data_IF_311582061974
#
_entry.id   IF_311582061974
#
_cell.length_a   1.000
_cell.length_b   1.000
_cell.length_c   1.000
_cell.angle_alpha   90.00
_cell.angle_beta   90.00
_cell.angle_gamma   90.00
#
_symmetry.space_group_name_H-M   'P 1'
#
loop_
_entity.id
_entity.type
_entity.pdbx_description
1 polymer ?
#
# COMPACT_ATOMS: atom_id res chain seq x y z
N UNK A 1 12.28 -13.51 -4.36
CA UNK A 1 12.40 -12.06 -4.05
C UNK A 1 10.52 -11.80 -3.24
N UNK A 2 10.97 -11.54 -1.55
CA UNK A 2 9.49 -11.09 -1.21
C UNK A 2 9.63 -9.56 -0.80
N UNK A 3 8.17 -8.81 -1.71
CA UNK A 3 8.31 -7.62 -1.85
C UNK A 3 6.99 -6.68 -1.08
N UNK A 4 7.17 -6.01 -0.60
CA UNK A 4 6.61 -5.69 0.71
C UNK A 4 7.44 -5.49 2.09
N UNK A 5 6.75 -5.67 3.15
CA UNK A 5 5.32 -6.18 3.50
C UNK A 5 4.64 -4.89 3.97
N UNK A 6 3.17 -4.54 3.73
CA UNK A 6 2.10 -3.67 3.80
C UNK A 6 1.57 -4.47 5.53
N UNK A 7 1.14 -3.41 6.44
CA UNK A 7 1.18 -3.96 7.44
C UNK A 7 -0.31 -3.27 7.65
N UNK A 8 -1.41 -3.88 8.29
CA UNK A 8 -2.63 -3.80 8.54
C UNK A 8 -3.19 -4.22 9.78
N UNK A 9 -3.68 -3.60 10.97
CA UNK A 9 -4.39 -3.64 12.29
C UNK A 9 -5.94 -3.48 12.06
N UNK A 10 -6.64 -4.58 12.31
CA UNK A 10 -8.32 -3.90 12.53
C UNK A 10 -7.93 -4.87 14.05
N UNK A 11 -8.72 -3.53 14.62
CA UNK A 11 -9.25 -3.95 16.35
C UNK A 11 -10.85 -3.59 16.23
N UNK A 12 -11.08 -4.45 17.29
CA UNK A 12 -12.51 -4.14 18.17
C UNK A 12 -12.93 -2.86 18.02
N UNK A 13 -14.46 -2.78 17.99
CA UNK A 13 -15.06 -1.60 18.49
C UNK A 13 -14.59 -1.25 19.95
N UNK A 14 -14.66 -2.23 20.97
CA UNK A 14 -14.15 -2.20 22.52
C UNK A 14 -13.09 -2.09 22.57
N UNK A 15 -12.19 -2.09 21.60
CA UNK A 15 -10.53 -2.11 21.57
C UNK A 15 -9.87 -3.59 22.24
N UNK A 16 -10.29 -4.13 22.31
CA UNK A 16 -9.93 -5.80 23.45
C UNK A 16 -9.53 -6.60 22.51
N UNK A 17 -10.33 -6.68 20.81
CA UNK A 17 -9.23 -7.44 20.15
C UNK A 17 -8.83 -6.97 19.09
N UNK A 18 -7.81 -7.64 18.57
CA UNK A 18 -6.98 -7.46 17.70
C UNK A 18 -6.55 -8.47 16.51
N UNK A 19 -6.55 -7.93 15.22
CA UNK A 19 -5.99 -8.64 14.40
C UNK A 19 -4.98 -8.14 13.18
N UNK A 20 -3.05 -8.29 13.30
CA UNK A 20 -2.51 -7.86 12.73
C UNK A 20 -2.39 -8.49 11.20
N UNK A 21 -2.28 -8.17 10.53
CA UNK A 21 -1.98 -8.58 8.91
C UNK A 21 -0.33 -7.71 8.40
N UNK A 22 0.23 -8.98 8.09
CA UNK A 22 1.59 -8.42 6.96
C UNK A 22 0.87 -8.69 5.27
N UNK A 23 0.82 -7.75 4.92
CA UNK A 23 0.61 -8.52 3.73
C UNK A 23 1.69 -8.30 2.67
N UNK A 24 2.40 -9.36 1.86
CA UNK A 24 3.62 -9.25 1.30
C UNK A 24 3.51 -10.35 -0.45
N UNK A 25 4.33 -10.20 -1.20
CA UNK A 25 4.21 -10.80 -2.64
C UNK A 25 5.86 -11.24 -2.62
N UNK A 26 5.41 -12.60 -3.14
CA UNK A 26 6.84 -13.79 -3.30
C UNK A 26 6.36 -14.52 -4.55
N UNK A 27 7.93 -14.95 -5.48
CA UNK A 27 7.95 -15.58 -6.68
C UNK A 27 8.61 -17.16 -6.29
N UNK A 28 7.82 -17.73 -4.89
CA UNK A 28 8.19 -19.10 -4.95
C UNK A 28 7.37 -19.38 -6.02
N UNK A 29 6.86 -19.61 -6.93
CA UNK A 29 5.75 -19.78 -8.44
C UNK A 29 6.78 -18.80 -9.32
N UNK A 30 5.91 -19.32 -10.77
CA UNK A 30 6.53 -18.75 -12.04
C UNK A 30 6.10 -16.82 -11.81
N UNK A 31 5.46 -16.35 -11.19
CA UNK A 31 5.08 -15.07 -10.87
C UNK A 31 5.22 -15.03 -9.56
N UNK A 32 5.29 -13.95 -8.97
CA UNK A 32 4.74 -12.66 -7.98
C UNK A 32 3.54 -13.11 -7.82
N UNK A 33 3.14 -13.75 -6.40
CA UNK A 33 2.17 -13.54 -5.91
C UNK A 33 1.61 -13.32 -4.65
N UNK A 34 0.66 -12.24 -3.91
CA UNK A 34 0.05 -11.76 -2.94
C UNK A 34 0.11 -12.84 -1.98
N UNK A 35 0.73 -12.92 -0.91
CA UNK A 35 0.36 -13.54 0.63
C UNK A 35 0.40 -12.57 1.95
N UNK A 36 -0.61 -13.28 2.62
CA UNK A 36 -0.50 -12.75 3.94
C UNK A 36 0.03 -13.79 5.36
N UNK A 37 0.47 -13.07 6.23
CA UNK A 37 0.49 -13.76 8.06
C UNK A 37 -0.47 -12.61 8.62
N UNK A 38 -0.87 -13.37 9.33
CA UNK A 38 -2.01 -12.59 10.81
C UNK A 38 -1.39 -13.20 12.03
N UNK A 39 -1.46 -12.03 12.90
CA UNK A 39 -1.36 -12.48 14.30
C UNK A 39 -2.98 -11.98 14.72
N UNK A 40 -3.39 -12.92 15.82
CA UNK A 40 -4.85 -12.60 16.48
C UNK A 40 -4.78 -12.78 18.12
N UNK A 41 -5.01 -11.42 18.51
CA UNK A 41 -4.74 -11.96 20.14
C UNK A 41 -6.11 -11.46 20.91
N UNK A 42 -5.51 -10.70 22.17
CA UNK A 42 -6.65 -9.75 22.79
C UNK A 42 -5.76 -8.64 23.61
N UNK A 43 -5.95 -7.70 23.72
CA UNK A 43 -5.24 -7.01 24.57
C UNK A 43 -5.82 -6.86 26.48
N UNK A 44 -4.95 -7.10 27.21
CA UNK A 44 -5.43 -7.20 28.21
C UNK A 44 -5.58 -5.74 29.21
N UNK A 45 -5.42 -4.72 28.48
CA UNK A 45 -5.94 -3.50 28.67
C UNK A 45 -5.93 -2.68 27.52
N UNK A 46 -7.47 -2.41 27.03
CA UNK A 46 -8.24 -2.14 26.15
C UNK A 46 -7.37 -0.41 25.38
N UNK A 47 -6.61 -0.11 26.15
CA UNK A 47 -5.74 1.53 25.64
C UNK A 47 -4.42 1.19 25.42
N UNK A 48 -3.96 -0.31 25.49
CA UNK A 48 -2.76 -0.66 25.54
C UNK A 48 -1.57 -0.60 26.64
N UNK A 49 -1.56 -1.01 27.95
CA UNK A 49 -0.40 -0.84 28.89
C UNK A 49 0.77 -1.81 28.09
N UNK A 50 1.42 -1.23 27.61
CA UNK A 50 2.85 -1.59 26.90
C UNK A 50 3.36 -2.44 27.56
N UNK A 51 3.49 -2.49 29.46
CA UNK A 51 3.43 -3.03 30.49
C UNK A 51 3.43 -4.19 30.25
N UNK A 52 2.32 -4.59 29.90
CA UNK A 52 1.26 -6.19 29.84
C UNK A 52 0.93 -6.32 28.41
N UNK A 53 2.10 -7.71 28.03
CA UNK A 53 1.84 -7.93 26.56
C UNK A 53 0.44 -8.56 26.16
N UNK A 54 -0.33 -8.65 24.81
CA UNK A 54 -1.31 -8.94 24.71
C UNK A 54 -0.92 -10.68 24.59
N UNK A 55 -2.31 -11.35 24.64
CA UNK A 55 -2.59 -12.49 24.72
C UNK A 55 -2.91 -12.99 23.03
N UNK A 56 -1.99 -13.62 22.54
CA UNK A 56 -1.96 -14.15 21.01
C UNK A 56 -2.80 -15.22 21.51
N UNK A 57 -3.49 -15.79 20.26
CA UNK A 57 -4.75 -16.89 20.02
C UNK A 57 -3.59 -17.40 19.21
N UNK A 58 -3.25 -17.14 17.94
CA UNK A 58 -3.12 -17.30 16.31
C UNK A 58 -2.11 -16.68 16.28
N UNK A 59 -1.45 -17.49 15.42
CA UNK A 59 -0.30 -16.89 14.13
C UNK A 59 -0.72 -17.58 12.84
N UNK A 60 -0.58 -17.14 11.80
CA UNK A 60 -0.86 -17.98 10.59
C UNK A 60 0.15 -17.34 9.44
N UNK A 61 1.07 -17.97 9.24
CA UNK A 61 1.53 -17.41 7.67
C UNK A 61 1.18 -18.26 6.17
N UNK A 62 2.27 -17.45 5.32
CA UNK A 62 2.13 -18.15 4.34
C UNK A 62 0.78 -18.31 3.59
N UNK A 63 -0.45 -17.35 3.85
CA UNK A 63 -1.33 -17.93 3.34
C UNK A 63 -1.92 -17.20 1.95
N UNK A 64 -2.42 -17.71 0.71
CA UNK A 64 -2.56 -16.78 -0.54
C UNK A 64 -4.05 -15.93 -0.47
N UNK A 65 -3.64 -14.73 -0.91
CA UNK A 65 -4.56 -13.91 -0.83
C UNK A 65 -4.95 -14.13 -2.45
N UNK A 66 -6.07 -15.39 -2.55
CA UNK A 66 -6.42 -15.79 -3.81
C UNK A 66 -7.50 -14.62 -4.39
N UNK A 67 -7.96 -13.31 -3.64
CA UNK A 67 -8.93 -12.38 -4.19
C UNK A 67 -8.19 -11.40 -4.85
N UNK A 68 -6.47 -11.30 -4.65
CA UNK A 68 -5.95 -10.72 -5.49
C UNK A 68 -4.97 -11.27 -6.50
N UNK A 69 -4.82 -12.76 -6.63
CA UNK A 69 -3.55 -13.28 -7.19
C UNK A 69 -4.32 -13.67 -8.65
N UNK A 70 -3.71 -14.12 -9.51
CA UNK A 70 -4.06 -14.68 -10.79
C UNK A 70 -2.56 -14.88 -11.66
N UNK A 71 -2.92 -15.49 -12.88
CA UNK A 71 -1.92 -16.13 -13.39
C UNK A 71 -0.87 -15.20 -14.14
N UNK A 72 -0.45 -14.55 -13.70
CA UNK A 72 -0.09 -13.37 -13.96
C UNK A 72 0.61 -12.87 -12.49
N UNK A 73 1.95 -11.42 -12.50
CA UNK A 73 2.56 -10.91 -11.64
C UNK A 73 1.69 -9.67 -10.69
N UNK A 74 1.48 -10.49 -9.40
CA UNK A 74 1.06 -9.51 -8.78
C UNK A 74 1.09 -8.94 -7.70
N UNK A 75 1.53 -7.89 -6.88
CA UNK A 75 1.86 -7.50 -5.72
C UNK A 75 1.87 -6.45 -4.95
N UNK A 76 2.62 -5.80 -4.34
CA UNK A 76 2.18 -4.47 -3.32
C UNK A 76 1.03 -4.46 -3.16
N UNK A 77 0.44 -4.95 -2.57
CA UNK A 77 -1.38 -4.64 -1.90
C UNK A 77 -1.10 -3.52 -1.10
N UNK A 78 -1.82 -2.64 -0.45
CA UNK A 78 -2.46 -1.52 -0.08
C UNK A 78 -3.69 -0.98 0.22
N UNK A 79 -4.28 -1.21 1.41
CA UNK A 79 -5.56 -1.30 2.12
C UNK A 79 -6.17 0.22 1.99
N UNK A 80 -7.69 1.14 1.39
CA UNK A 80 -8.07 1.63 2.16
C UNK A 80 -9.39 1.07 3.12
N UNK A 81 -9.33 1.01 4.21
CA UNK A 81 -10.34 0.04 5.17
C UNK A 81 -11.54 1.02 4.99
N UNK A 82 -11.13 2.28 4.93
CA UNK A 82 -12.45 3.30 5.03
C UNK A 82 -13.68 3.15 3.65
N UNK A 83 -13.16 3.13 2.55
CA UNK A 83 -13.74 2.61 1.62
C UNK A 83 -14.14 1.54 1.13
N UNK A 84 -13.03 0.22 1.57
CA UNK A 84 -13.85 -1.06 1.64
C UNK A 84 -12.67 -1.31 0.06
N UNK A 85 -11.68 -0.60 0.00
CA UNK A 85 -10.75 -1.05 -1.25
C UNK A 85 -9.35 -1.94 -0.87
N UNK A 86 -9.10 -2.96 -1.97
CA UNK A 86 -7.48 -3.18 -1.66
C UNK A 86 -6.95 -2.91 -3.25
N UNK A 87 -5.67 -2.17 -3.12
CA UNK A 87 -5.02 -1.50 -4.46
C UNK A 87 -4.13 -2.28 -4.48
N UNK A 88 -3.33 -3.12 -5.32
CA UNK A 88 -2.11 -3.78 -5.48
C UNK A 88 -1.89 -3.25 -7.53
N UNK A 89 -0.55 -3.61 -7.77
CA UNK A 89 -0.25 -3.61 -9.18
C UNK A 89 -0.05 -4.81 -9.48
N UNK A 90 -0.79 -5.43 -10.66
CA UNK A 90 -0.97 -6.20 -11.58
C UNK A 90 -0.57 -6.36 -12.99
N UNK A 91 0.56 -7.04 -13.78
CA UNK A 91 0.57 -7.61 -15.25
C UNK A 91 -0.13 -7.89 -16.04
N UNK A 92 -1.00 -8.77 -15.06
CA UNK A 92 -2.35 -9.49 -16.05
C UNK A 92 -3.00 -8.35 -17.32
N UNK A 93 -2.69 -7.02 -17.84
CA UNK A 93 -3.21 -6.51 -18.74
C UNK A 93 -2.03 -6.37 -19.91
N UNK A 94 -0.85 -7.01 -19.82
CA UNK A 94 0.49 -7.35 -20.46
C UNK A 94 1.68 -6.10 -20.08
N UNK A 95 0.90 -5.78 -18.84
CA UNK A 95 2.14 -4.47 -18.66
C UNK A 95 1.41 -4.37 -16.98
N UNK A 96 2.60 -4.19 -15.83
CA UNK A 96 1.96 -3.60 -14.57
C UNK A 96 0.92 -2.12 -14.68
N UNK A 97 -0.14 -2.61 -14.08
CA UNK A 97 -0.69 -1.74 -14.20
C UNK A 97 -1.24 -1.24 -12.66
N UNK A 98 -1.97 -0.37 -11.67
CA UNK A 98 -2.60 -0.79 -10.51
C UNK A 98 -3.96 -1.08 -11.16
N UNK A 99 -4.31 -1.60 -9.95
CA UNK A 99 -5.47 -2.56 -10.19
C UNK A 99 -6.36 -2.34 -8.88
N UNK A 100 -7.42 -2.14 -8.53
CA UNK A 100 -8.33 -2.15 -7.40
C UNK A 100 -9.32 -3.51 -7.34
N UNK A 101 -9.60 -3.90 -5.86
CA UNK A 101 -10.59 -4.59 -5.95
C UNK A 101 -11.57 -4.09 -4.51
N UNK A 102 -12.99 -4.27 -4.42
CA UNK A 102 -13.94 -4.30 -3.44
C UNK A 102 -13.85 -5.45 -2.23
N UNK A 103 -13.92 -5.05 -1.24
CA UNK A 103 -14.30 -5.74 0.06
C UNK A 103 -14.79 -5.32 0.57
N UNK A 104 -15.85 -6.60 1.72
CA UNK A 104 -16.47 -5.68 3.17
C UNK A 104 -15.86 -5.78 4.22
N UNK A 105 -15.61 -4.39 4.43
CA UNK A 105 -14.50 -3.80 5.56
C UNK A 105 -15.73 -4.25 6.84
N UNK A 106 -16.88 -4.65 6.94
CA UNK A 106 -17.13 -5.07 8.69
C UNK A 106 -17.03 -6.78 8.45
N UNK A 107 -16.13 -7.38 7.75
CA UNK A 107 -16.30 -9.23 7.47
C UNK A 107 -14.52 -9.44 8.55
N UNK A 108 -14.48 -10.47 8.32
CA UNK A 108 -13.01 -10.97 8.64
C UNK A 108 -12.26 -10.71 7.57
N UNK A 109 -10.93 -10.33 7.52
CA UNK A 109 -10.20 -9.85 5.91
C UNK A 109 -9.50 -11.19 5.87
N UNK A 110 -9.38 -12.04 6.42
CA UNK A 110 -9.16 -13.44 6.09
C UNK A 110 -9.76 -14.00 5.20
N UNK A 111 -11.23 -13.74 5.28
CA UNK A 111 -12.29 -14.40 4.72
C UNK A 111 -12.74 -13.91 3.34
N UNK A 112 -12.48 -12.22 3.30
CA UNK A 112 -12.31 -12.00 1.80
C UNK A 112 -10.82 -11.71 1.35
N UNK A 113 -10.26 -12.14 1.55
CA UNK A 113 -8.96 -12.30 0.78
C UNK A 113 -8.94 -14.01 0.36
N UNK A 114 -9.29 -14.82 1.00
CA UNK A 114 -9.54 -16.27 0.28
C UNK A 114 -10.54 -16.27 -0.86
N UNK A 115 -11.46 -15.27 -0.64
CA UNK A 115 -12.73 -15.55 -1.51
C UNK A 115 -12.55 -14.85 -2.80
N UNK A 116 -13.19 -15.84 -3.96
CA UNK A 116 -13.22 -15.14 -5.53
C UNK A 116 -14.43 -14.50 -6.17
N UNK A 117 -15.25 -13.85 -4.97
CA UNK A 117 -16.09 -13.54 -5.11
C UNK A 117 -16.11 -12.25 -5.79
N UNK A 118 -15.56 -11.42 -5.63
CA UNK A 118 -14.92 -9.89 -6.24
C UNK A 118 -13.97 -10.14 -6.97
N UNK A 119 -13.74 -9.35 -8.50
CA UNK A 119 -12.77 -9.82 -9.40
C UNK A 119 -12.02 -8.30 -9.39
N UNK A 120 -10.79 -8.00 -9.51
CA UNK A 120 -9.68 -6.85 -9.21
C UNK A 120 -10.45 -6.50 -10.93
N UNK A 121 -9.91 -5.22 -10.84
CA UNK A 121 -10.07 -4.40 -12.19
C UNK A 121 -9.22 -3.30 -11.95
N UNK A 122 -8.87 -2.68 -13.22
CA UNK A 122 -8.01 -2.01 -13.63
C UNK A 122 -8.46 -0.60 -13.45
N UNK A 123 -7.53 0.49 -12.16
CA UNK A 123 -7.99 1.56 -12.04
C UNK A 123 -8.03 2.56 -13.07
N UNK A 124 -8.35 2.52 -13.98
CA UNK A 124 -8.41 3.35 -15.17
C UNK A 124 -8.48 4.61 -15.34
N UNK A 125 -8.23 5.61 -14.30
CA UNK A 125 -8.22 6.74 -14.55
C UNK A 125 -6.69 6.90 -14.22
N UNK A 126 -5.88 6.37 -13.25
CA UNK A 126 -4.31 5.94 -13.06
C UNK A 126 -3.82 5.95 -14.32
N UNK A 127 -4.34 4.83 -15.69
CA UNK A 127 -3.69 3.70 -15.95
C UNK A 127 -2.90 4.71 -17.54
N UNK A 128 -1.64 4.23 -17.77
CA UNK A 128 -1.15 4.69 -18.59
C UNK A 128 -0.42 3.66 -19.85
N UNK A 129 0.20 4.58 -20.68
CA UNK A 129 1.11 3.26 -21.51
C UNK A 129 2.50 2.73 -20.86
N UNK A 130 2.78 3.15 -19.79
CA UNK A 130 3.57 2.73 -18.95
C UNK A 130 3.43 1.39 -17.81
N UNK A 131 4.54 1.34 -17.07
CA UNK A 131 4.64 0.25 -16.00
C UNK A 131 4.06 1.29 -14.80
N UNK A 132 2.91 0.71 -13.87
CA UNK A 132 2.51 1.74 -12.74
C UNK A 132 2.29 0.36 -11.48
N UNK A 133 3.44 1.10 -10.72
CA UNK A 133 3.80 -0.44 -9.38
C UNK A 133 3.52 0.25 -8.02
N UNK A 134 4.16 -0.10 -6.92
CA UNK A 134 4.17 0.10 -5.39
C UNK A 134 3.25 1.11 -5.31
N UNK A 135 1.41 0.54 -5.48
CA UNK A 135 0.61 1.66 -5.15
C UNK A 135 0.77 1.70 -3.02
N UNK A 136 0.24 2.83 -3.18
CA UNK A 136 0.00 2.78 -1.52
C UNK A 136 -1.03 4.13 -0.55
N UNK A 137 -2.22 3.90 -0.76
CA UNK A 137 -2.62 4.74 -0.48
C UNK A 137 -3.66 5.05 1.36
N UNK A 138 -3.08 6.17 1.31
CA UNK A 138 -3.52 7.00 2.47
C UNK A 138 -5.04 8.04 2.71
N UNK A 139 -5.68 7.93 3.03
CA UNK A 139 -7.14 8.77 2.70
C UNK A 139 -7.42 9.10 1.69
N UNK A 140 -7.68 10.49 1.08
CA UNK A 140 -7.64 10.29 -0.48
C UNK A 140 -6.58 10.94 -1.52
N UNK A 141 -5.25 10.41 -0.85
CA UNK A 141 -4.35 10.47 -1.21
C UNK A 141 -3.47 8.85 -1.95
N UNK A 142 -3.40 8.86 -3.04
CA UNK A 142 -2.55 7.55 -3.80
C UNK A 142 -1.50 8.14 -3.92
N UNK A 143 0.38 7.35 -3.36
CA UNK A 143 1.13 7.37 -4.29
C UNK A 143 1.88 6.61 -4.86
N UNK A 144 2.43 6.56 -5.55
CA UNK A 144 2.83 5.00 -6.54
C UNK A 144 3.82 5.41 -7.17
N UNK A 145 4.81 4.26 -8.22
CA UNK A 145 6.12 4.68 -8.84
C UNK A 145 5.57 4.32 -10.62
N UNK A 146 6.19 5.64 -11.54
CA UNK A 146 5.47 5.01 -12.86
C UNK A 146 7.07 5.30 -13.74
N UNK A 147 7.36 5.08 -14.54
CA UNK A 147 8.23 4.87 -15.84
C UNK A 147 7.67 5.55 -16.96
N UNK A 148 6.48 6.55 -16.90
CA UNK A 148 5.58 7.41 -18.04
C UNK A 148 6.66 8.20 -18.69
N UNK A 149 6.66 8.78 -19.52
CA UNK A 149 7.08 9.45 -20.17
C UNK A 149 7.07 10.83 -19.73
N UNK A 150 8.40 11.57 -19.71
CA UNK A 150 8.59 12.90 -18.97
C UNK A 150 8.81 12.59 -17.82
N UNK A 151 8.80 11.54 -16.92
CA UNK A 151 9.81 11.20 -15.41
C UNK A 151 11.31 12.17 -16.02
N UNK A 152 12.07 11.93 -15.02
CA UNK A 152 13.03 12.68 -14.02
C UNK A 152 14.31 10.94 -14.51
N UNK A 153 14.06 9.99 -14.57
CA UNK A 153 14.55 8.78 -14.75
C UNK A 153 13.61 7.46 -15.10
N UNK A 154 13.96 6.51 -14.94
CA UNK A 154 13.81 5.44 -14.61
C UNK A 154 12.26 4.96 -13.90
N UNK A 155 11.91 4.77 -12.84
CA UNK A 155 10.82 4.79 -12.32
C UNK A 155 11.11 5.94 -11.01
N UNK A 156 9.19 6.67 -11.47
CA UNK A 156 9.44 8.33 -10.70
C UNK A 156 8.49 7.98 -9.96
N UNK A 157 8.30 8.65 -8.49
CA UNK A 157 7.26 8.92 -7.60
C UNK A 157 6.16 9.68 -8.35
N UNK A 158 5.31 9.25 -8.03
CA UNK A 158 3.59 10.12 -8.76
C UNK A 158 2.96 10.09 -7.54
N UNK A 159 2.08 11.01 -7.77
CA UNK A 159 0.70 10.88 -6.62
C UNK A 159 -0.06 10.99 -7.35
N UNK A 160 -1.90 10.85 -6.97
CA UNK A 160 -2.95 11.08 -7.28
C UNK A 160 -3.79 11.10 -6.37
N UNK A 161 -4.64 12.44 -6.26
CA UNK A 161 -5.86 12.39 -5.31
C UNK A 161 -7.25 12.31 -5.75
N UNK A 162 -7.49 11.04 -4.61
CA UNK A 162 -9.46 11.17 -5.20
C UNK A 162 -10.12 12.15 -4.78
N UNK A 163 -11.14 12.41 -5.65
CA UNK A 163 -11.98 12.99 -5.81
C UNK A 163 -13.43 12.78 -5.17
N UNK A 164 -14.78 13.65 -4.22
CA UNK A 164 -15.24 13.34 -3.77
C UNK A 164 -16.71 12.43 -4.14
N UNK A 165 -16.53 12.38 -6.11
CA UNK A 165 -17.02 11.27 -6.69
C UNK A 165 -16.12 9.89 -6.59
N UNK A 166 -15.68 9.15 -5.61
CA UNK A 166 -14.57 8.26 -5.67
C UNK A 166 -13.51 7.95 -6.71
N UNK A 167 -13.14 9.18 -8.02
CA UNK A 167 -12.74 8.88 -8.61
C UNK A 167 -10.89 9.51 -8.69
N UNK A 168 -9.99 8.81 -9.04
CA UNK A 168 -8.81 8.95 -8.57
C UNK A 168 -8.24 9.99 -10.31
N UNK A 169 -7.71 11.69 -9.52
CA UNK A 169 -7.64 12.29 -10.45
C UNK A 169 -5.87 12.13 -11.54
N UNK A 170 -5.63 13.08 -11.96
CA UNK A 170 -4.59 12.58 -12.97
C UNK A 170 -3.53 12.63 -12.22
N UNK A 171 -2.54 11.83 -12.37
CA UNK A 171 -1.43 11.61 -12.03
C UNK A 171 -0.64 12.61 -12.07
N UNK A 172 0.22 13.26 -10.58
CA UNK A 172 1.11 14.19 -10.71
C UNK A 172 2.24 13.93 -10.49
N UNK A 173 3.66 14.03 -11.47
CA UNK A 173 5.34 13.58 -10.59
C UNK A 173 5.50 15.10 -9.87
N UNK A 174 6.04 14.21 -8.56
CA UNK A 174 6.99 14.70 -7.66
C UNK A 174 7.85 16.11 -7.72
N UNK A 175 8.59 15.81 -9.18
CA UNK A 175 9.27 16.75 -9.69
C UNK A 175 10.76 16.32 -9.59
N UNK A 176 11.15 17.31 -10.14
CA UNK A 176 13.31 17.29 -9.41
C UNK A 176 13.86 16.79 -8.11
N UNK A 177 13.07 17.57 -7.86
CA UNK A 177 13.48 17.66 -6.14
C UNK A 177 13.20 16.32 -4.99
N UNK A 178 12.53 15.86 -6.02
CA UNK A 178 12.41 14.51 -5.17
C UNK A 178 12.65 13.16 -6.06
N UNK A 179 12.50 13.11 -7.47
CA UNK A 179 12.71 12.37 -8.33
C UNK A 179 14.28 12.65 -8.99
N UNK A 180 14.77 11.64 -9.06
CA UNK A 180 16.18 11.50 -10.12
C UNK A 180 16.33 10.77 -11.17
N UNK A 181 17.74 10.92 -11.96
CA UNK A 181 17.65 10.13 -12.95
C UNK A 181 18.08 8.50 -12.59
N UNK A 182 17.35 8.24 -11.46
CA UNK A 182 17.75 6.75 -11.17
C UNK A 182 16.41 6.16 -10.73
N UNK A 183 16.18 5.20 -10.08
CA UNK A 183 14.79 4.48 -9.91
C UNK A 183 14.68 5.16 -8.47
N UNK A 184 13.45 5.65 -8.27
CA UNK A 184 12.57 6.38 -7.11
C UNK A 184 11.56 4.89 -6.85
N UNK A 185 11.30 3.71 -5.77
CA UNK A 185 10.24 2.88 -5.41
C UNK A 185 9.67 2.43 -4.41
N UNK A 186 8.72 1.89 -3.92
CA UNK A 186 7.69 1.53 -2.93
C UNK A 186 7.72 3.22 -1.81
N UNK A 187 6.85 4.11 -2.32
CA UNK A 187 6.70 4.78 -1.55
C UNK A 187 5.39 4.63 -0.29
N UNK A 188 5.48 5.57 0.64
CA UNK A 188 4.50 5.45 1.27
C UNK A 188 4.45 7.11 1.96
N UNK A 189 3.29 7.33 2.39
CA UNK A 189 2.71 8.57 2.78
C UNK A 189 2.11 8.35 4.27
N UNK A 190 2.81 9.00 4.97
CA UNK A 190 2.40 9.42 6.59
C UNK A 190 1.35 10.79 6.38
N UNK A 191 -0.01 10.02 6.49
CA UNK A 191 -1.32 11.63 7.02
C UNK A 191 -1.58 10.92 7.69
N UNK A 192 -1.05 11.74 9.38
CA UNK A 192 -1.80 11.49 10.73
C UNK A 192 -3.36 11.21 10.94
N UNK A 193 -4.11 10.62 11.33
CA UNK A 193 -5.09 10.33 11.17
C UNK A 193 -6.01 11.36 12.09
N UNK A 194 -5.28 11.89 13.04
CA UNK A 194 -5.53 12.85 14.15
C UNK A 194 -5.82 14.42 13.96
N UNK A 195 -6.67 14.79 13.23
CA UNK A 195 -6.68 16.36 12.87
C UNK A 195 -6.65 16.95 14.53
N UNK A 196 -5.79 17.50 14.71
CA UNK A 196 -5.36 18.64 16.46
C UNK A 196 -4.63 18.39 17.17
N UNK A 197 -3.82 16.87 17.12
CA UNK A 197 -2.30 17.03 17.76
C UNK A 197 -0.98 16.54 16.74
N UNK A 198 -1.54 16.10 15.29
CA UNK A 198 -0.05 16.29 14.30
C UNK A 198 -0.36 17.71 13.13
N UNK A 199 -1.66 17.99 13.14
CA UNK A 199 -1.61 19.58 12.18
C UNK A 199 -0.68 20.19 12.83
N UNK A 200 0.26 20.29 13.42
CA UNK A 200 1.25 21.12 13.77
C UNK A 200 2.73 21.03 12.49
N UNK A 201 2.62 19.85 11.52
CA UNK A 201 3.59 19.73 10.66
C UNK A 201 2.57 19.95 9.49
N UNK A 202 3.49 21.32 8.37
CA UNK A 202 2.98 21.59 7.33
C UNK A 202 3.05 20.71 6.12
N UNK A 203 3.60 19.36 6.45
CA UNK A 203 3.65 19.01 5.28
C UNK A 203 3.98 17.37 5.76
N UNK A 204 3.20 16.92 4.56
CA UNK A 204 3.07 14.77 5.07
C UNK A 204 4.54 14.48 4.79
N UNK A 205 4.92 13.24 5.12
CA UNK A 205 5.97 12.71 5.60
C UNK A 205 6.03 11.72 4.20
N UNK A 206 6.51 12.07 3.39
CA UNK A 206 7.23 10.12 2.00
C UNK A 206 8.18 10.19 2.49
N UNK A 207 7.96 8.54 2.33
CA UNK A 207 9.15 7.81 2.87
C UNK A 207 9.43 6.67 1.34
N UNK A 208 10.41 6.62 0.93
CA UNK A 208 10.87 6.05 -0.09
C UNK A 208 11.79 4.89 -0.36
N UNK A 209 12.21 4.35 -1.41
CA UNK A 209 13.79 3.67 -2.17
C UNK A 209 14.01 4.42 -3.19
N UNK A 210 14.61 4.26 -3.05
CA UNK A 210 15.66 4.79 -4.40
C UNK A 210 17.62 4.19 -4.61
N UNK A 211 17.89 3.90 -6.34
CA UNK A 211 19.29 3.66 -6.51
C UNK A 211 20.00 4.55 -7.01
N UNK A 212 19.34 5.66 -6.19
CA UNK A 212 20.27 7.11 -6.51
C UNK A 212 22.37 7.18 -5.88
N UNK A 213 22.65 7.72 -6.66
CA UNK A 213 24.21 7.63 -6.14
C UNK A 213 24.33 8.12 -4.60
N UNK A 214 25.63 7.59 -4.26
CA UNK A 214 25.83 7.83 -2.61
C UNK A 214 24.99 6.75 -1.29
N UNK A 215 24.26 5.95 -1.94
CA UNK A 215 23.42 5.02 -0.72
C UNK A 215 24.70 3.89 -0.51
N UNK A 216 24.48 3.31 0.31
CA UNK A 216 25.10 1.96 0.53
C UNK A 216 24.89 0.51 -0.05
N UNK A 217 23.79 0.70 -1.41
CA UNK A 217 23.76 -0.43 -2.13
C UNK A 217 22.69 0.07 -3.14
N UNK A 218 21.80 -1.36 -3.69
CA UNK A 218 20.89 -0.92 -4.46
C UNK A 218 20.04 -0.17 -4.20
N UNK A 219 18.51 -0.79 -3.77
CA UNK A 219 18.02 0.18 -2.74
C UNK A 219 17.76 0.71 -1.86
N UNK A 220 18.28 2.04 -1.34
CA UNK A 220 18.25 2.79 -0.19
C UNK A 220 16.98 3.23 0.27
N UNK A 221 16.76 3.71 1.98
CA UNK A 221 15.86 4.32 2.05
C UNK A 221 15.28 5.58 2.05
N UNK A 222 14.92 6.54 1.87
CA UNK A 222 14.88 8.09 2.44
C UNK A 222 13.49 8.23 2.46
N UNK A 223 13.68 9.54 2.95
CA UNK A 223 12.78 10.38 3.41
C UNK A 223 12.57 11.97 2.98
N UNK A 224 11.65 12.73 3.28
CA UNK A 224 10.89 13.84 2.75
C UNK A 224 9.49 14.82 3.29
N UNK A 225 9.65 15.82 3.56
CA UNK A 225 8.18 16.38 3.35
C UNK A 225 8.02 16.90 2.12
N UNK A 226 6.36 16.13 2.11
CA UNK A 226 6.02 17.17 0.51
C UNK A 226 4.55 17.76 1.13
N UNK A 227 4.18 18.92 0.38
CA UNK A 227 2.78 19.60 0.42
C UNK A 227 1.45 18.36 1.44
N UNK A 228 0.95 19.06 1.95
CA UNK A 228 -0.71 18.37 2.42
C UNK A 228 -1.01 17.62 0.97
N UNK A 229 -1.03 17.00 0.77
CA UNK A 229 -1.78 15.86 0.26
C UNK A 229 -3.52 15.71 0.35
N UNK A 230 -4.00 17.01 0.68
CA UNK A 230 -5.09 17.18 0.83
C UNK A 230 -6.23 17.47 -0.21
N UNK A 231 -7.42 17.30 0.32
CA UNK A 231 -8.58 17.80 -0.39
C UNK A 231 -9.40 18.70 0.66
#
# INVERSE_FOLDING_TARGET
>A
NELGPYGYIKQSADKKYFKHYLLYSNDEGENLNVKFAYVEGEYKHPYGDPSVPPSIWSLKGNVPANLLNSASNDAYPSIDDVNGIIYFCSDRGGKFQIYQVKYDPSKDLTDELQSTKNKPEAVSSLASQANDKCPFVKGNAMVFVSDREGGSGGFDLYYSLRGENGVWGAPVNFGSAINTSSNEYRPIIDQPDVIGQFDKFTNDLLIFSSTRPGGLGGYDLYFTGVPKLIF
#
